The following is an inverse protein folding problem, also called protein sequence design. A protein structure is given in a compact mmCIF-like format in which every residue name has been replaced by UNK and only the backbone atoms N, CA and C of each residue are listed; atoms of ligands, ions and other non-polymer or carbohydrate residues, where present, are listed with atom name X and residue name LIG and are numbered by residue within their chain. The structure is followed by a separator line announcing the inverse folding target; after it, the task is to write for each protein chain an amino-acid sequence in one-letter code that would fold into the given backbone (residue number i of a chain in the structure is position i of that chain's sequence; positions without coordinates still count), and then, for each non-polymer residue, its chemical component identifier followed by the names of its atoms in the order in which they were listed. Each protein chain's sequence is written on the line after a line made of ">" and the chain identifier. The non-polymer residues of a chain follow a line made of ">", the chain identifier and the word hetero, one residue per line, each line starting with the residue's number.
data_IF_868916185363
#
_entry.id   IF_868916185363
#
_cell.length_a   1.000
_cell.length_b   1.000
_cell.length_c   1.000
_cell.angle_alpha   90.00
_cell.angle_beta   90.00
_cell.angle_gamma   90.00
#
_symmetry.space_group_name_H-M   'P 1'
#
loop_
_entity.id
_entity.type
_entity.pdbx_description
1 polymer ?
#
# COMPACT_ATOMS: atom_id res chain seq x y z
N UNK A 1 -12.42 5.55 3.76
CA UNK A 1 -11.79 5.10 4.59
C UNK A 1 -11.03 5.38 5.28
N UNK A 2 -10.88 5.74 6.64
CA UNK A 2 -10.06 6.41 7.78
C UNK A 2 -8.42 5.95 7.93
N UNK A 3 -7.48 6.53 8.19
CA UNK A 3 -6.30 6.61 8.67
C UNK A 3 -5.96 5.37 9.50
N UNK A 4 -6.45 4.82 10.48
CA UNK A 4 -5.94 3.64 10.98
C UNK A 4 -6.16 2.65 10.24
N UNK A 5 -7.48 2.45 9.27
CA UNK A 5 -8.22 1.40 8.65
C UNK A 5 -7.07 1.27 8.02
N UNK A 6 -6.18 2.14 6.56
CA UNK A 6 -5.17 2.13 5.61
C UNK A 6 -4.36 1.79 6.39
N UNK A 7 -3.45 2.23 8.04
CA UNK A 7 -2.25 1.67 8.08
C UNK A 7 -2.24 0.39 8.59
N UNK A 8 -3.76 -0.20 9.21
CA UNK A 8 -3.67 -1.34 9.58
C UNK A 8 -3.28 -2.40 7.75
N UNK A 9 -3.99 -2.12 6.88
CA UNK A 9 -3.65 -2.91 5.87
C UNK A 9 -2.00 -3.01 5.55
N UNK A 10 -2.17 -1.64 5.31
CA UNK A 10 -0.37 -1.20 4.85
C UNK A 10 0.41 -1.82 5.62
N UNK A 11 0.49 -2.16 6.79
CA UNK A 11 1.28 -2.57 8.06
C UNK A 11 1.45 -4.14 7.76
N UNK A 12 -0.03 -4.80 7.45
CA UNK A 12 -0.24 -6.30 7.48
C UNK A 12 0.83 -6.65 5.92
N UNK A 13 0.79 -5.85 4.85
CA UNK A 13 1.08 -6.10 3.80
C UNK A 13 2.07 -6.12 3.80
N UNK A 14 3.25 -4.97 4.60
CA UNK A 14 4.51 -4.88 4.11
C UNK A 14 5.05 -6.15 5.09
N UNK A 15 4.38 -6.79 5.98
CA UNK A 15 5.01 -7.81 6.95
C UNK A 15 4.83 -9.30 5.99
N UNK A 16 3.33 -9.46 5.46
CA UNK A 16 3.51 -10.48 4.50
C UNK A 16 4.32 -10.65 3.79
N UNK A 17 4.61 -9.39 2.75
CA UNK A 17 6.08 -9.59 1.57
C UNK A 17 6.94 -9.50 1.96
N UNK A 18 7.89 -9.65 3.61
CA UNK A 18 8.93 -9.95 3.65
C UNK A 18 8.74 -11.66 3.81
N UNK A 19 7.61 -12.55 4.24
CA UNK A 19 7.33 -13.60 4.51
C UNK A 19 7.31 -14.85 3.16
N UNK A 20 7.03 -13.51 2.12
CA UNK A 20 6.65 -14.52 0.54
C UNK A 20 8.39 -14.37 -0.22
N UNK A 21 8.58 -15.27 -0.55
CA UNK A 21 9.64 -15.75 -1.60
C UNK A 21 10.18 -14.55 -2.92
N UNK A 22 11.46 -14.09 -2.78
CA UNK A 22 11.54 -12.79 -3.15
C UNK A 22 11.29 -12.90 -4.51
N UNK A 23 11.17 -14.52 -5.05
CA UNK A 23 10.81 -14.24 -6.71
C UNK A 23 9.40 -14.05 -7.06
N UNK A 24 8.53 -14.44 -6.07
CA UNK A 24 7.22 -13.78 -6.17
C UNK A 24 6.46 -12.49 -5.57
N UNK A 25 7.47 -11.54 -4.84
CA UNK A 25 7.21 -10.78 -3.97
C UNK A 25 6.59 -9.31 -5.15
N UNK A 26 5.40 -8.78 -4.75
CA UNK A 26 4.48 -8.06 -5.42
C UNK A 26 4.91 -6.71 -4.45
N UNK A 27 4.99 -5.71 -5.17
CA UNK A 27 4.91 -4.65 -4.24
C UNK A 27 3.49 -4.12 -4.11
N UNK A 28 3.11 -3.56 -3.32
CA UNK A 28 1.88 -3.32 -2.82
C UNK A 28 1.24 -2.81 -4.15
N UNK A 29 1.18 -1.85 -4.92
CA UNK A 29 0.67 -1.22 -6.18
C UNK A 29 0.76 -2.24 -6.99
N UNK A 30 1.61 -3.28 -7.57
CA UNK A 30 1.04 -4.46 -8.21
C UNK A 30 0.11 -5.47 -7.49
N UNK A 31 -0.05 -5.96 -6.21
CA UNK A 31 -1.16 -6.29 -5.31
C UNK A 31 -2.24 -5.42 -5.52
N UNK A 32 -2.29 -4.33 -5.76
CA UNK A 32 -3.88 -3.54 -6.04
C UNK A 32 -3.88 -3.48 -7.29
N UNK A 33 -3.00 -4.13 -8.04
CA UNK A 33 -3.49 -4.15 -9.74
C UNK A 33 -4.31 -5.18 -10.27
N UNK A 34 -3.49 -6.40 -9.67
CA UNK A 34 -4.06 -7.54 -9.43
C UNK A 34 -5.71 -7.32 -8.73
N UNK A 35 -5.88 -6.97 -7.24
CA UNK A 35 -7.23 -6.82 -6.90
C UNK A 35 -8.12 -5.78 -7.26
N UNK A 36 -7.41 -4.88 -8.23
CA UNK A 36 -8.58 -4.16 -9.48
C UNK A 36 -8.86 -5.13 -10.64
N UNK A 37 -8.46 -6.00 -11.29
CA UNK A 37 -8.46 -6.48 -12.43
C UNK A 37 -9.63 -7.69 -11.86
N UNK A 38 -9.42 -8.42 -10.64
CA UNK A 38 -10.34 -9.08 -9.82
C UNK A 38 -11.82 -8.72 -9.79
N UNK A 39 -11.43 -7.73 -9.21
CA UNK A 39 -12.74 -6.36 -8.18
C UNK A 39 -13.62 -6.12 -10.00
N UNK A 40 -12.71 -6.38 -11.04
CA UNK A 40 -13.45 -5.62 -12.13
C UNK A 40 -14.09 -6.43 -12.87
N UNK A 41 -13.99 -7.99 -12.93
CA UNK A 41 -14.54 -8.82 -13.32
C UNK A 41 -14.15 -8.95 -14.98
N UNK A 42 -13.44 -8.15 -16.05
CA UNK A 42 -13.54 -7.63 -17.33
C UNK A 42 -12.09 -7.16 -17.94
N UNK A 43 -11.68 -7.48 -18.59
CA UNK A 43 -10.73 -6.88 -18.83
C UNK A 43 -10.56 -5.33 -19.06
N UNK A 44 -8.85 -5.06 -18.77
CA UNK A 44 -9.01 -3.29 -18.28
C UNK A 44 -8.13 -2.72 -18.87
N UNK A 45 -7.91 -1.52 -19.64
CA UNK A 45 -7.26 -1.03 -20.58
C UNK A 45 -6.06 -0.54 -19.32
N UNK A 46 -4.63 -1.03 -19.87
CA UNK A 46 -3.19 -0.32 -19.09
C UNK A 46 -3.35 0.98 -19.21
N UNK A 47 -3.93 1.47 -19.63
CA UNK A 47 -3.95 3.06 -19.36
C UNK A 47 -4.75 3.74 -18.07
N UNK A 48 -6.10 2.73 -17.87
CA UNK A 48 -6.99 3.21 -17.54
C UNK A 48 -6.37 2.85 -16.11
N UNK A 49 -5.50 1.55 -15.30
CA UNK A 49 -4.81 1.30 -14.45
C UNK A 49 -4.08 2.20 -14.55
N UNK A 50 -3.19 2.38 -14.88
CA UNK A 50 -2.15 3.55 -15.12
C UNK A 50 -2.96 5.00 -14.27
N UNK A 51 -3.95 5.26 -15.36
CA UNK A 51 -4.64 6.38 -14.62
C UNK A 51 -5.55 6.38 -13.06
N UNK A 52 -5.89 5.34 -12.76
CA UNK A 52 -6.30 4.96 -11.71
C UNK A 52 -5.56 4.84 -10.39
N UNK A 53 -4.45 4.53 -10.90
CA UNK A 53 -3.18 4.45 -9.89
C UNK A 53 -2.41 6.04 -9.84
N UNK A 54 -2.48 7.06 -10.53
CA UNK A 54 -2.01 7.69 -10.85
C UNK A 54 -0.75 8.17 -11.51
N UNK A 55 -0.31 6.58 -12.00
CA UNK A 55 0.98 6.42 -12.38
C UNK A 55 1.13 6.80 -13.71
N UNK A 56 2.43 6.98 -14.12
CA UNK A 56 2.69 7.32 -15.33
C UNK A 56 2.79 6.22 -15.95
N UNK A 57 2.48 6.35 -17.66
CA UNK A 57 2.44 5.02 -18.44
C UNK A 57 3.46 3.71 -18.50
N UNK A 58 4.79 4.21 -18.56
CA UNK A 58 5.89 3.68 -18.22
C UNK A 58 5.98 2.50 -17.20
N UNK A 59 5.81 3.40 -16.05
CA UNK A 59 5.68 2.62 -14.72
C UNK A 59 4.93 1.40 -14.48
N UNK A 60 3.18 1.84 -15.32
CA UNK A 60 2.22 0.94 -15.16
C UNK A 60 3.22 -0.20 -16.31
N UNK A 61 3.02 0.11 -17.63
CA UNK A 61 3.66 -1.11 -18.49
C UNK A 61 4.48 -1.89 -17.59
N UNK A 62 6.04 -1.59 -17.00
CA UNK A 62 6.46 -2.34 -15.99
C UNK A 62 5.54 -3.51 -15.11
N UNK A 63 4.85 -2.76 -14.38
CA UNK A 63 4.36 -3.45 -13.27
C UNK A 63 3.36 -4.47 -14.43
N UNK A 64 2.71 -4.37 -15.00
CA UNK A 64 1.68 -5.20 -15.83
C UNK A 64 2.87 -6.08 -16.49
N UNK A 65 3.71 -6.12 -17.05
CA UNK A 65 5.15 -6.64 -18.13
C UNK A 65 5.20 -7.69 -16.72
N UNK A 66 6.05 -7.35 -15.50
CA UNK A 66 6.64 -8.00 -14.08
C UNK A 66 5.29 -9.05 -13.76
N UNK A 67 4.20 -8.44 -13.80
CA UNK A 67 2.49 -9.37 -13.61
C UNK A 67 2.93 -10.19 -14.54
N UNK A 68 2.29 -10.26 -15.75
CA UNK A 68 2.57 -11.18 -16.71
C UNK A 68 3.57 -12.08 -16.94
N UNK A 69 4.91 -11.59 -16.48
CA UNK A 69 6.08 -12.71 -16.03
C UNK A 69 5.67 -13.91 -15.59
N UNK A 70 5.04 -13.41 -14.62
CA UNK A 70 5.09 -14.13 -13.25
C UNK A 70 3.49 -14.76 -13.43
N UNK A 71 3.05 -15.29 -14.70
CA UNK A 71 2.05 -15.47 -14.89
C UNK A 71 0.81 -15.41 -14.27
N UNK A 72 0.62 -13.92 -13.65
CA UNK A 72 -0.74 -13.64 -12.64
C UNK A 72 -1.76 -12.94 -13.82
N UNK A 73 -1.03 -11.95 -14.86
CA UNK A 73 -2.20 -11.40 -15.46
C UNK A 73 -1.81 -12.11 -17.17
N UNK A 74 -2.87 -11.77 -18.41
CA UNK A 74 -2.97 -11.85 -19.39
C UNK A 74 -2.96 -10.71 -20.05
N UNK A 75 -1.87 -10.07 -20.79
CA UNK A 75 -2.08 -9.00 -21.80
C UNK A 75 -2.41 -9.40 -23.48
N UNK A 76 -3.54 -8.52 -23.57
CA UNK A 76 -3.90 -8.53 -24.91
C UNK A 76 -3.93 -7.41 -25.84
N UNK A 77 -3.02 -7.36 -26.83
CA UNK A 77 -3.09 -6.03 -27.63
C UNK A 77 -4.78 -5.45 -28.51
N UNK A 78 -5.29 -4.47 -28.64
CA UNK A 78 -6.14 -4.66 -29.33
C UNK A 78 -6.28 -4.79 -30.56
N UNK A 79 -7.44 -5.39 -31.44
CA UNK A 79 -7.64 -5.89 -32.79
C UNK A 79 -7.39 -4.92 -33.69
N UNK A 80 -7.55 -3.42 -33.35
CA UNK A 80 -7.55 -2.28 -34.20
C UNK A 80 -6.71 -1.32 -33.92
N UNK A 81 -5.86 -1.25 -32.71
CA UNK A 81 -5.23 -0.51 -32.32
C UNK A 81 -4.35 -1.37 -31.59
N UNK A 82 -2.92 -1.73 -31.98
CA UNK A 82 -1.82 -2.18 -30.76
C UNK A 82 -1.77 -1.72 -29.88
N UNK A 83 -1.84 -0.01 -30.16
CA UNK A 83 -1.54 0.49 -28.28
C UNK A 83 -2.41 0.59 -27.66
N UNK A 84 -3.73 -0.29 -27.94
CA UNK A 84 -4.79 -0.27 -26.84
C UNK A 84 -4.40 -1.71 -26.12
N UNK A 85 -3.43 -1.95 -25.28
CA UNK A 85 -3.06 -3.13 -24.41
C UNK A 85 -4.44 -3.23 -23.13
N UNK A 86 -5.09 -4.52 -23.23
CA UNK A 86 -5.97 -4.66 -22.04
C UNK A 86 -5.24 -6.02 -21.39
N UNK A 87 -5.46 -5.55 -20.13
CA UNK A 87 -4.76 -6.52 -19.01
C UNK A 87 -6.35 -7.39 -18.34
N UNK A 88 -6.32 -8.83 -18.66
CA UNK A 88 -7.21 -9.18 -17.50
C UNK A 88 -6.48 -10.87 -16.42
N UNK A 89 -7.19 -10.71 -15.46
CA UNK A 89 -6.35 -11.34 -14.26
C UNK A 89 -6.75 -12.78 -14.88
N UNK A 90 -5.67 -13.71 -14.83
CA UNK A 90 -5.33 -15.22 -14.80
C UNK A 90 -5.90 -16.33 -13.46
N UNK A 91 -6.53 -17.26 -13.70
CA UNK A 91 -7.12 -18.42 -12.53
C UNK A 91 -5.49 -18.15 -11.83
N UNK A 92 -4.39 -18.12 -12.22
CA UNK A 92 -3.42 -18.47 -11.05
C UNK A 92 -3.10 -16.80 -10.17
N UNK A 93 -3.14 -15.52 -10.75
CA UNK A 93 -3.44 -14.11 -10.46
C UNK A 93 -4.88 -13.99 -9.72
N UNK A 94 -5.62 -14.46 -9.73
CA UNK A 94 -7.48 -14.97 -8.69
C UNK A 94 -6.93 -15.43 -7.74
N UNK A 95 -6.23 -17.00 -7.85
CA UNK A 95 -5.61 -17.54 -6.53
C UNK A 95 -4.68 -16.52 -5.53
N UNK A 96 -4.17 -15.73 -6.53
CA UNK A 96 -2.79 -15.44 -5.73
C UNK A 96 -3.67 -13.91 -4.81
N UNK A 97 -4.16 -13.47 -5.71
CA UNK A 97 -5.29 -12.53 -5.15
C UNK A 97 -6.19 -13.15 -3.34
N UNK A 98 -6.63 -13.96 -3.33
CA UNK A 98 -7.08 -14.76 -2.46
C UNK A 98 -5.81 -15.15 -1.08
N UNK A 99 -4.64 -15.49 -1.67
CA UNK A 99 -3.86 -15.87 -0.73
C UNK A 99 -3.23 -15.00 0.00
N UNK A 100 -2.72 -13.95 -0.71
CA UNK A 100 -2.58 -12.30 -0.08
C UNK A 100 -3.12 -11.55 0.64
N UNK A 101 -4.67 -11.68 0.31
CA UNK A 101 -5.68 -11.58 0.83
C UNK A 101 -5.73 -12.07 2.40
N UNK A 102 -5.40 -13.20 1.89
CA UNK A 102 -5.60 -14.05 3.42
C UNK A 102 -4.48 -13.84 4.35
N UNK A 103 -3.26 -13.84 3.78
CA UNK A 103 -2.28 -13.40 4.80
C UNK A 103 -2.11 -12.28 5.20
N UNK A 104 -2.82 -10.99 4.09
CA UNK A 104 -2.56 -9.87 4.84
C UNK A 104 -3.89 -9.88 6.03
N UNK A 105 -4.82 -10.50 6.16
CA UNK A 105 -5.99 -10.46 7.04
C UNK A 105 -5.27 -10.81 8.26
N UNK A 106 -4.71 -12.04 8.19
CA UNK A 106 -3.72 -13.14 9.85
C UNK A 106 -2.87 -11.96 10.16
N UNK A 107 -2.61 -11.14 9.37
CA UNK A 107 -1.56 -10.21 9.82
C UNK A 107 -1.76 -8.60 10.71
N UNK A 108 -3.12 -8.63 11.00
CA UNK A 108 -3.85 -7.00 11.36
C UNK A 108 -4.25 -8.37 12.48
N UNK A 109 -3.46 -7.48 14.05
CA UNK A 109 -3.65 -8.23 15.23
C UNK A 109 -5.44 -7.30 15.54
N UNK A 110 -5.62 -8.51 16.67
CA UNK A 110 -6.95 -7.71 17.79
C UNK A 110 -7.36 -7.00 17.74
N UNK A 111 -7.83 -6.00 18.34
CA UNK A 111 -7.91 -4.50 18.45
C UNK A 111 -7.61 -3.62 17.26
N UNK A 112 -6.80 -3.99 16.56
CA UNK A 112 -6.33 -3.10 15.38
C UNK A 112 -7.66 -2.21 14.27
N UNK A 113 -7.83 -1.77 14.06
CA UNK A 113 -8.67 -0.98 12.65
C UNK A 113 -8.93 -2.56 12.17
N UNK A 114 -9.73 -3.05 11.47
CA UNK A 114 -10.42 -4.07 10.46
C UNK A 114 -9.91 -5.83 11.11
N UNK A 115 -9.59 -5.72 11.96
CA UNK A 115 -9.28 -7.05 12.92
C UNK A 115 -10.61 -8.00 13.13
N UNK A 116 -11.49 -7.72 12.78
CA UNK A 116 -12.74 -8.34 12.39
C UNK A 116 -13.23 -8.63 11.03
N UNK A 117 -12.62 -7.95 10.06
CA UNK A 117 -12.54 -8.17 8.52
C UNK A 117 -13.06 -9.36 7.67
N UNK A 118 -12.62 -9.71 6.60
CA UNK A 118 -12.82 -10.76 5.81
C UNK A 118 -11.74 -10.64 4.80
N UNK A 119 -10.73 -11.25 4.09
CA UNK A 119 -10.26 -11.56 3.05
C UNK A 119 -10.35 -11.05 1.74
N UNK A 120 -11.69 -11.22 1.65
CA UNK A 120 -12.54 -10.76 0.48
C UNK A 120 -12.66 -8.87 1.04
N UNK A 121 -12.26 -8.33 1.94
CA UNK A 121 -12.87 -7.50 2.24
C UNK A 121 -11.36 -6.90 2.14
N UNK A 122 -10.64 -7.24 2.61
CA UNK A 122 -9.15 -6.97 2.05
C UNK A 122 -8.58 -6.43 1.25
N UNK A 123 -9.05 -7.43 0.05
CA UNK A 123 -9.19 -7.49 -1.55
C UNK A 123 -9.61 -6.11 -2.07
N UNK A 124 -10.59 -5.76 -1.58
CA UNK A 124 -11.40 -4.28 -1.53
C UNK A 124 -10.67 -2.94 -0.72
N UNK A 125 -10.01 -3.05 0.15
CA UNK A 125 -9.43 -2.38 0.53
C UNK A 125 -8.15 -1.64 -0.38
N UNK A 126 -7.43 -2.78 -0.66
CA UNK A 126 -6.29 -3.12 -1.60
C UNK A 126 -6.42 -2.42 -3.01
N UNK A 127 -7.31 -2.72 -3.33
CA UNK A 127 -8.06 -2.38 -4.68
C UNK A 127 -7.91 -0.30 -4.43
N UNK A 128 -9.28 0.19 -3.88
CA UNK A 128 -9.31 1.25 -3.27
C UNK A 128 -7.99 2.15 -3.15
N UNK A 129 -7.19 1.38 -2.16
CA UNK A 129 -5.83 1.75 -1.70
C UNK A 129 -4.87 2.30 -2.93
N UNK A 130 -5.00 0.94 -4.25
CA UNK A 130 -3.94 1.18 -4.94
C UNK A 130 -4.36 2.71 -5.93
N UNK A 131 -5.22 3.37 -5.88
CA UNK A 131 -5.64 4.83 -6.23
C UNK A 131 -4.71 6.13 -5.66
N UNK A 132 -3.75 5.72 -4.31
CA UNK A 132 -3.17 6.66 -3.85
C UNK A 132 -2.01 5.92 -3.70
N UNK A 133 -1.25 6.23 -4.20
CA UNK A 133 -0.02 6.48 -4.17
C UNK A 133 0.46 6.49 -3.16
N UNK A 134 1.41 5.94 -2.17
CA UNK A 134 2.32 6.06 -1.11
C UNK A 134 3.52 5.54 -0.62
N UNK A 135 4.12 6.07 -0.76
CA UNK A 135 6.05 5.87 -0.68
C UNK A 135 6.17 5.23 0.65
N UNK A 136 7.33 4.43 1.28
CA UNK A 136 7.69 4.38 2.53
C UNK A 136 8.19 6.02 3.37
N UNK A 137 8.03 6.64 3.15
CA UNK A 137 8.50 7.83 3.77
C UNK A 137 7.32 8.45 4.12
N UNK A 138 6.06 8.33 3.22
CA UNK A 138 4.88 8.94 3.50
C UNK A 138 4.34 8.22 4.85
N UNK A 139 4.66 6.56 4.21
CA UNK A 139 3.83 6.13 5.88
C UNK A 139 4.54 6.06 7.39
N UNK A 140 6.13 7.19 7.01
CA UNK A 140 6.98 7.06 8.01
C UNK A 140 5.90 8.11 8.91
N UNK A 141 5.71 9.63 7.63
CA UNK A 141 5.34 10.63 8.19
C UNK A 141 3.28 10.78 8.99
N UNK A 142 2.85 9.53 8.34
CA UNK A 142 1.51 9.34 8.66
C UNK A 142 1.63 8.08 9.82
N UNK A 143 2.81 7.54 9.82
CA UNK A 143 2.50 6.71 11.40
C UNK A 143 3.31 7.65 12.39
N UNK A 144 3.94 8.39 12.65
CA UNK A 144 3.80 9.90 13.84
C UNK A 144 3.04 10.32 13.94
N UNK A 145 2.22 10.93 12.60
CA UNK A 145 0.98 12.02 12.85
C UNK A 145 -0.21 11.07 13.34
N UNK A 146 -0.59 9.48 13.37
CA UNK A 146 -0.98 8.43 13.68
C UNK A 146 -0.80 8.22 15.16
N UNK A 147 0.38 8.77 15.84
CA UNK A 147 0.68 8.63 17.35
C UNK A 147 1.00 10.23 17.69
N UNK A 148 -0.52 11.07 17.55
CA UNK A 148 -0.46 12.04 17.99
C UNK A 148 0.29 13.24 18.03
N UNK A 149 1.39 12.99 17.80
CA UNK A 149 2.46 13.87 17.96
C UNK A 149 3.42 13.19 18.86
N UNK A 150 3.17 12.21 19.41
CA UNK A 150 4.13 11.39 20.20
C UNK A 150 5.66 11.27 18.86
N UNK A 151 6.50 11.18 20.17
CA UNK A 151 8.28 10.74 19.54
C UNK A 151 8.23 9.65 19.38
N UNK A 152 8.64 8.93 18.17
CA UNK A 152 8.71 7.44 18.03
C UNK A 152 10.37 6.92 17.74
N UNK A 153 10.81 5.97 18.41
CA UNK A 153 11.91 5.48 18.24
C UNK A 153 12.37 5.09 16.89
N UNK A 154 13.05 4.60 16.08
CA UNK A 154 13.16 4.13 14.52
C UNK A 154 12.55 2.27 14.98
N UNK A 155 12.78 1.97 15.86
CA UNK A 155 12.49 0.33 16.43
C UNK A 155 10.59 0.46 16.17
N UNK A 156 9.82 1.53 17.17
CA UNK A 156 8.60 1.70 17.25
C UNK A 156 8.53 1.89 15.72
N UNK A 157 8.62 2.76 14.75
CA UNK A 157 8.23 2.96 13.09
C UNK A 157 8.57 1.65 12.98
N UNK A 158 9.54 1.07 12.93
CA UNK A 158 9.61 -0.34 12.22
C UNK A 158 8.26 -1.23 12.72
N UNK A 159 8.35 -1.52 13.97
CA UNK A 159 6.80 -2.26 14.09
C UNK A 159 5.85 -1.72 13.79
N UNK A 160 5.01 -0.71 13.96
CA UNK A 160 4.09 0.13 13.48
C UNK A 160 3.75 0.23 11.73
N UNK A 161 5.28 0.37 11.12
CA UNK A 161 4.86 0.55 9.71
C UNK A 161 5.00 -1.56 9.07
N UNK A 162 4.93 -2.16 9.61
CA UNK A 162 5.69 -3.72 9.24
C UNK A 162 7.17 -2.93 8.46
N UNK A 163 7.87 -2.36 8.12
CA UNK A 163 8.60 -2.27 7.26
C UNK A 163 9.96 -2.49 7.48
N UNK A 164 11.25 -2.85 6.77
CA UNK A 164 12.90 -3.54 7.53
C UNK A 164 13.22 -2.35 7.74
N UNK A 165 14.19 -1.95 8.99
CA UNK A 165 14.75 -0.80 9.41
C UNK A 165 15.45 -0.54 8.76
N UNK A 166 16.62 -0.67 7.64
CA UNK A 166 16.83 0.00 6.97
C UNK A 166 16.19 0.57 5.64
N UNK A 167 15.11 0.19 5.65
CA UNK A 167 13.81 1.53 5.11
C UNK A 167 13.75 2.49 5.63
N UNK A 168 12.94 2.06 6.58
CA UNK A 168 12.46 3.26 7.91
C UNK A 168 13.55 4.03 8.53
N UNK A 169 15.42 4.07 8.56
CA UNK A 169 16.37 5.00 8.50
C UNK A 169 16.53 5.75 7.34
N UNK A 170 16.59 4.86 5.82
CA UNK A 170 16.48 5.91 5.09
C UNK A 170 15.48 6.67 4.67
N UNK A 171 14.48 6.55 4.70
CA UNK A 171 13.18 7.16 4.72
C UNK A 171 13.14 8.26 5.93
N UNK A 172 13.22 8.08 7.29
CA UNK A 172 13.64 9.47 8.06
C UNK A 172 14.58 10.20 7.26
N UNK A 173 15.76 9.35 7.27
CA UNK A 173 17.03 10.67 6.65
C UNK A 173 16.30 11.36 5.62
N UNK A 174 15.85 10.88 4.36
CA UNK A 174 15.55 11.71 3.57
C UNK A 174 14.45 13.08 3.68
N UNK A 175 13.83 12.43 4.73
CA UNK A 175 12.29 13.13 5.61
C UNK A 175 12.80 14.48 6.28
N UNK A 176 14.13 13.85 7.07
CA UNK A 176 14.95 15.04 7.38
C UNK A 176 15.46 16.14 6.50
N UNK A 177 16.05 16.01 5.36
CA UNK A 177 16.68 16.57 4.38
C UNK A 177 15.95 17.44 3.77
N UNK A 178 14.60 17.21 3.62
CA UNK A 178 13.37 17.91 3.13
C UNK A 178 12.44 18.01 4.34
N UNK A 179 12.83 18.56 5.52
CA UNK A 179 12.86 19.35 6.63
C UNK A 179 10.96 19.11 7.13
N UNK A 180 10.40 17.34 6.81
CA UNK A 180 8.80 17.34 7.77
C UNK A 180 9.29 16.26 8.35
N UNK A 181 10.43 15.77 8.91
CA UNK A 181 10.83 15.07 10.62
C UNK A 181 12.37 16.01 11.24
N UNK A 182 11.91 15.91 12.27
CA UNK A 182 13.47 15.79 12.95
C UNK A 182 13.69 14.99 13.49
N UNK A 183 14.99 14.79 14.16
CA UNK A 183 15.89 13.62 15.41
C UNK A 183 16.59 14.40 16.39
N UNK A 184 15.90 13.77 17.86
CA UNK A 184 16.28 13.92 18.83
C UNK A 184 16.93 12.65 19.41
N UNK A 185 18.30 13.40 19.91
CA UNK A 185 19.06 12.58 20.86
C UNK A 185 18.39 12.50 21.79
N UNK A 186 17.95 11.58 23.10
CA UNK A 186 17.60 12.65 24.27
C UNK A 186 19.09 11.77 25.33
N UNK A 187 19.12 12.86 25.69
CA UNK A 187 20.77 13.36 26.93
C UNK A 187 20.60 12.06 28.05
N UNK A 188 19.63 11.50 28.18
CA UNK A 188 19.57 10.38 29.07
C UNK A 188 19.87 8.77 28.38
N UNK A 189 19.52 8.68 27.20
CA UNK A 189 19.48 7.41 26.70
C UNK A 189 20.61 7.35 25.71
N UNK A 190 21.93 6.98 25.62
CA UNK A 190 22.71 7.52 24.50
C UNK A 190 22.63 6.84 23.13
N UNK A 191 21.86 6.19 23.28
CA UNK A 191 21.54 4.96 22.10
C UNK A 191 19.97 5.36 21.09
N UNK A 192 19.10 6.23 22.04
CA UNK A 192 17.86 5.65 21.23
C UNK A 192 17.84 6.82 20.40
N UNK A 193 17.61 6.97 18.69
CA UNK A 193 17.27 8.41 18.10
C UNK A 193 15.38 8.33 18.32
N UNK A 194 15.19 8.87 18.44
CA UNK A 194 13.56 9.70 18.52
C UNK A 194 13.75 10.63 17.28
N UNK A 195 12.10 10.37 16.86
CA UNK A 195 11.60 11.28 15.34
C UNK A 195 10.28 11.78 15.71
N UNK A 196 10.15 12.99 15.55
CA UNK A 196 8.88 13.76 15.62
C UNK A 196 8.45 14.68 14.27
N UNK A 197 7.49 15.11 14.14
CA UNK A 197 7.32 15.61 13.30
C UNK A 197 7.45 17.20 13.02
N UNK A 198 7.75 17.96 12.47
CA UNK A 198 8.02 19.61 11.99
C UNK A 198 6.44 20.05 11.76
N UNK A 199 6.23 20.94 12.13
CA UNK A 199 5.02 22.08 11.71
C UNK A 199 4.56 21.32 10.04
N UNK A 200 5.53 21.86 9.20
CA UNK A 200 5.42 21.22 7.79
C UNK A 200 4.74 19.83 7.50
N UNK A 201 6.11 19.15 8.30
CA UNK A 201 5.74 17.06 8.21
C UNK A 201 3.58 16.95 8.70
N UNK A 202 3.56 17.83 9.56
CA UNK A 202 2.57 17.84 10.05
C UNK A 202 1.37 17.99 9.47
N UNK A 203 1.65 19.41 8.90
CA UNK A 203 0.73 19.82 7.34
C UNK A 203 0.69 18.71 6.34
N UNK A 204 1.68 18.62 5.74
CA UNK A 204 2.59 17.34 4.71
C UNK A 204 1.14 16.04 5.53
N UNK A 205 1.03 15.33 6.55
CA UNK A 205 0.56 14.28 7.00
C UNK A 205 -1.31 14.47 6.99
N UNK A 206 -1.62 15.55 7.56
CA UNK A 206 -2.72 15.91 7.69
C UNK A 206 -3.36 16.12 5.66
N UNK A 207 -2.81 16.73 5.48
CA UNK A 207 -3.27 16.52 3.77
C UNK A 207 -3.28 15.27 3.10
N UNK A 208 -2.30 14.63 3.36
CA UNK A 208 -2.24 12.63 2.91
C UNK A 208 -3.74 12.44 3.85
N UNK A 209 -3.77 12.24 4.76
CA UNK A 209 -5.06 11.73 5.90
C UNK A 209 -6.43 11.89 5.09
N UNK A 210 -6.38 13.71 5.00
CA UNK A 210 -7.88 13.90 3.86
C UNK A 210 -7.94 12.92 2.61
N UNK A 211 -6.60 13.12 1.89
CA UNK A 211 -6.76 12.30 0.90
C UNK A 211 -7.33 10.72 1.02
N UNK A 212 -6.63 10.33 2.04
CA UNK A 212 -7.01 8.64 2.87
C UNK A 212 -8.45 8.60 2.84
N UNK A 213 -8.99 9.63 3.50
CA UNK A 213 -10.31 9.86 3.48
C UNK A 213 -11.86 9.77 2.65
N UNK A 214 -11.00 10.59 1.50
CA UNK A 214 -11.79 10.15 0.65
C UNK A 214 -11.71 9.08 -0.49
N UNK A 215 -10.65 8.00 0.15
CA UNK A 215 -10.72 6.64 -0.74
C UNK A 215 -12.70 6.28 -0.40
N UNK A 216 -12.83 5.60 -1.50
CA UNK A 216 -14.25 4.92 -1.47
C UNK A 216 -14.14 3.18 -1.69
N UNK A 217 -14.01 2.57 -0.66
CA UNK A 217 -14.06 1.23 -0.46
C UNK A 217 -15.62 1.11 -0.85
N UNK A 218 -15.76 0.23 -2.00
CA UNK A 218 -17.34 -0.30 -2.83
C UNK A 218 -17.43 -1.47 -1.95
N UNK A 219 -18.68 -1.08 -1.03
CA UNK A 219 -19.57 -2.38 -0.36
C UNK A 219 -20.46 -3.29 -1.41
N UNK A 220 -20.49 -4.58 -0.82
CA UNK A 220 -21.65 -5.38 -1.35
C UNK A 220 -22.14 -4.58 -1.52
N UNK A 221 -23.26 -4.58 -2.68
CA UNK A 221 -24.49 -4.11 -2.76
C UNK A 221 -25.34 -5.29 -2.35
N UNK A 222 -26.12 -5.15 -0.81
CA UNK A 222 -26.67 -6.49 -0.56
C UNK A 222 -28.45 -6.77 -1.49
N UNK A 223 -27.93 -8.11 -2.31
CA UNK A 223 -29.12 -8.22 -3.28
C UNK A 223 -28.12 -8.53 -4.73
N UNK A 224 -27.41 -9.52 -5.05
CA UNK A 224 -27.54 -10.22 -6.09
C UNK A 224 -27.52 -11.75 -4.92
N UNK A 225 -28.86 -12.50 -5.03
CA UNK A 225 -28.82 -14.21 -5.38
C UNK A 225 -29.34 -14.62 -6.50
#
# INVERSE_FOLDING_TARGET
>A
MDLKEFMSVRRAYNIVRQMVDSKERLTFEEFAILCRLDVAGAPVKTSAIAEYQGALRPTMTHRTNHLANLGFIVRTEGDVDRRNVVCSISDEGRARVAHLSGLTRAQIPAGRALSRTSADRIRKYVDAMGSLFCKAGDLVVLGIYASSGDTLTIMQLVEALGLLQPTVSMSVSSLVEHGLVTRSHDAGSAHTTSVSLTPEGTAYAEEFAQRIEQLVVRRRLRGAN
#
